data_IF_960534339680
#
_entry.id   IF_960534339680
#
_cell.length_a   1.000
_cell.length_b   1.000
_cell.length_c   1.000
_cell.angle_alpha   90.00
_cell.angle_beta   90.00
_cell.angle_gamma   90.00
#
_symmetry.space_group_name_H-M   'P 1'
#
loop_
_entity.id
_entity.type
_entity.pdbx_description
1 polymer ?
#
# COMPACT_ATOMS: atom_id res chain seq x y z
N UNK A 1 -29.49 66.99 20.25
CA UNK A 1 -30.21 68.87 20.18
C UNK A 1 -31.56 68.66 19.47
N UNK A 2 -32.35 68.95 19.79
CA UNK A 2 -33.76 68.60 19.28
C UNK A 2 -34.24 70.13 19.12
N UNK A 3 -34.64 71.15 17.45
CA UNK A 3 -35.05 72.06 17.63
C UNK A 3 -36.25 72.26 17.90
N UNK A 4 -36.25 73.18 19.10
CA UNK A 4 -38.04 73.48 19.55
C UNK A 4 -38.90 74.13 18.33
N UNK A 5 -39.93 72.81 17.99
CA UNK A 5 -41.25 73.79 16.79
C UNK A 5 -42.26 74.90 17.77
N UNK A 6 -42.07 75.79 17.64
CA UNK A 6 -42.46 77.04 17.90
C UNK A 6 -44.07 76.93 17.97
N UNK A 7 -44.96 76.79 18.41
CA UNK A 7 -46.73 76.81 18.41
C UNK A 7 -46.97 78.45 18.14
N UNK A 8 -47.28 78.47 17.31
CA UNK A 8 -48.17 80.28 17.05
C UNK A 8 -49.27 80.01 17.10
N UNK A 9 -50.38 80.44 18.17
CA UNK A 9 -51.18 80.51 18.01
C UNK A 9 -51.56 81.80 17.16
N UNK A 10 -52.68 81.99 16.49
CA UNK A 10 -53.00 83.30 15.10
C UNK A 10 -54.23 83.72 15.29
N UNK A 11 -54.78 84.46 16.50
CA UNK A 11 -56.04 85.50 15.80
C UNK A 11 -56.56 85.38 14.46
N UNK A 12 -58.39 84.95 14.54
CA UNK A 12 -59.10 85.27 13.78
C UNK A 12 -59.65 86.82 14.15
N UNK A 13 -59.46 87.79 13.08
CA UNK A 13 -60.44 88.56 12.79
C UNK A 13 -60.49 89.55 12.08
N UNK A 14 -61.08 89.61 11.16
CA UNK A 14 -61.38 90.53 10.18
C UNK A 14 -60.99 91.19 8.63
N UNK A 15 -61.69 91.36 7.79
CA UNK A 15 -61.71 92.00 6.47
C UNK A 15 -61.10 92.21 5.14
N UNK A 16 -61.62 91.40 4.78
CA UNK A 16 -62.12 91.72 2.64
C UNK A 16 -60.86 92.04 1.71
N UNK A 17 -59.56 92.18 1.56
CA UNK A 17 -58.88 92.63 0.52
C UNK A 17 -57.92 91.54 0.12
N UNK A 18 -57.54 90.32 0.97
CA UNK A 18 -56.43 89.56 0.49
C UNK A 18 -56.59 88.02 0.56
N UNK A 19 -57.89 88.08 0.05
CA UNK A 19 -58.03 86.93 -0.30
C UNK A 19 -57.38 85.69 -0.77
N UNK A 20 -57.18 86.44 -2.28
CA UNK A 20 -56.08 84.85 -3.23
C UNK A 20 -54.79 85.00 -2.94
N UNK A 21 -54.26 85.91 -2.42
CA UNK A 21 -52.56 85.64 -2.01
C UNK A 21 -52.46 85.30 -0.69
N UNK A 22 -53.14 85.05 0.57
CA UNK A 22 -53.00 84.22 1.72
C UNK A 22 -53.07 82.88 1.64
N UNK A 23 -54.50 82.50 0.85
CA UNK A 23 -54.56 81.27 0.07
C UNK A 23 -53.52 79.83 -0.61
N UNK A 24 -53.13 81.43 -1.65
CA UNK A 24 -51.99 80.53 -2.31
C UNK A 24 -50.67 80.24 -1.63
N UNK A 25 -50.34 80.96 -0.49
CA UNK A 25 -49.18 81.15 0.57
C UNK A 25 -49.64 80.13 1.45
N UNK A 26 -50.49 79.66 1.89
CA UNK A 26 -51.04 78.34 2.94
C UNK A 26 -50.93 77.48 2.22
N UNK A 27 -51.32 77.23 0.72
CA UNK A 27 -51.25 75.96 0.32
C UNK A 27 -49.88 75.84 -0.67
N UNK A 28 -49.37 76.90 -0.56
CA UNK A 28 -48.08 76.24 -1.31
C UNK A 28 -47.29 75.65 0.19
N UNK A 29 -47.29 76.45 1.08
CA UNK A 29 -46.94 76.00 2.59
C UNK A 29 -46.87 74.71 2.86
N UNK A 30 -48.16 74.58 3.01
CA UNK A 30 -48.83 73.12 2.95
C UNK A 30 -48.42 72.16 2.04
N UNK A 31 -48.18 72.78 1.10
CA UNK A 31 -47.62 71.32 0.18
C UNK A 31 -46.11 71.04 0.66
N UNK A 32 -45.62 71.82 0.67
CA UNK A 32 -44.19 71.79 1.36
C UNK A 32 -43.96 71.21 2.43
N UNK A 33 -44.48 71.22 3.69
CA UNK A 33 -44.73 70.83 4.87
C UNK A 33 -44.78 69.17 4.47
N UNK A 34 -46.08 68.97 3.63
CA UNK A 34 -46.42 67.25 2.75
C UNK A 34 -45.27 66.74 2.52
N UNK A 35 -44.62 67.34 1.34
CA UNK A 35 -43.27 66.83 0.90
C UNK A 35 -42.44 66.39 1.70
N UNK A 36 -42.05 67.76 2.77
CA UNK A 36 -40.99 67.24 3.96
C UNK A 36 -41.39 66.42 4.93
N UNK A 37 -42.18 66.15 5.22
CA UNK A 37 -42.86 64.79 5.95
C UNK A 37 -42.65 63.65 4.88
N UNK A 38 -43.15 63.61 3.48
CA UNK A 38 -42.84 62.45 2.95
C UNK A 38 -41.25 61.40 2.81
N UNK A 39 -40.80 62.76 2.47
CA UNK A 39 -39.33 62.70 2.44
C UNK A 39 -38.27 62.60 3.38
N UNK A 40 -39.01 62.88 4.84
CA UNK A 40 -38.41 62.39 6.28
C UNK A 40 -38.87 60.91 6.95
N UNK A 41 -40.19 60.38 5.99
CA UNK A 41 -40.35 59.07 6.14
C UNK A 41 -40.15 58.09 5.61
N UNK A 42 -39.67 58.47 4.47
CA UNK A 42 -38.30 57.86 3.23
C UNK A 42 -37.90 57.60 3.69
N UNK A 43 -36.51 58.73 4.17
CA UNK A 43 -35.64 58.57 5.05
C UNK A 43 -35.43 57.83 6.18
N UNK A 44 -36.39 57.74 6.91
CA UNK A 44 -36.50 56.89 8.22
C UNK A 44 -36.62 54.91 7.75
N UNK A 45 -37.53 55.29 6.88
CA UNK A 45 -37.86 53.78 6.47
C UNK A 45 -36.10 53.16 5.75
N UNK A 46 -35.41 54.35 4.90
CA UNK A 46 -34.37 53.93 4.31
C UNK A 46 -33.12 53.67 5.39
N UNK A 47 -33.41 54.66 6.23
CA UNK A 47 -32.31 54.36 7.89
C UNK A 47 -32.56 52.97 8.55
N UNK A 48 -33.45 52.52 8.79
CA UNK A 48 -34.29 51.68 9.32
C UNK A 48 -33.74 50.39 8.56
N UNK A 49 -33.79 49.85 7.22
CA UNK A 49 -33.49 48.91 6.37
C UNK A 49 -31.60 49.03 6.36
N UNK A 50 -31.00 50.02 6.22
CA UNK A 50 -29.38 50.15 6.44
C UNK A 50 -28.92 49.52 7.89
N UNK A 51 -29.69 49.84 8.54
CA UNK A 51 -29.51 49.03 9.98
C UNK A 51 -29.57 47.81 9.92
N UNK A 52 -30.98 46.99 9.51
CA UNK A 52 -30.91 45.74 9.17
C UNK A 52 -29.69 45.11 8.11
N UNK A 53 -30.09 45.99 7.27
CA UNK A 53 -28.13 45.23 6.51
C UNK A 53 -27.37 45.32 7.25
N UNK A 54 -26.73 46.19 7.80
CA UNK A 54 -25.62 46.65 8.83
C UNK A 54 -25.46 45.21 9.78
N UNK A 55 -26.88 45.28 10.65
CA UNK A 55 -26.78 44.13 11.73
C UNK A 55 -26.63 42.56 10.83
N UNK A 56 -27.17 42.87 9.71
CA UNK A 56 -27.05 40.98 8.99
C UNK A 56 -25.55 40.76 8.58
N UNK A 57 -25.15 41.90 8.08
CA UNK A 57 -23.73 42.04 7.75
C UNK A 57 -22.53 41.70 8.31
N UNK A 58 -22.56 42.08 9.54
CA UNK A 58 -21.52 42.33 10.51
C UNK A 58 -22.08 40.17 11.02
N UNK A 59 -23.36 39.83 11.37
CA UNK A 59 -23.82 38.34 11.75
C UNK A 59 -22.98 37.39 10.39
N UNK A 60 -22.76 37.90 8.78
CA UNK A 60 -22.08 37.35 8.14
C UNK A 60 -20.98 37.42 8.05
N UNK A 61 -20.40 38.38 9.25
CA UNK A 61 -18.54 38.71 9.22
C UNK A 61 -18.56 37.71 10.08
N UNK A 62 -19.04 37.65 11.29
CA UNK A 62 -18.83 36.29 12.13
C UNK A 62 -18.94 34.93 11.50
N UNK A 63 -19.86 34.98 11.46
CA UNK A 63 -20.01 33.45 10.71
C UNK A 63 -18.67 33.29 9.76
N UNK A 64 -18.16 33.64 9.35
CA UNK A 64 -17.00 34.04 7.52
C UNK A 64 -15.89 33.59 8.81
N UNK A 65 -15.90 34.55 10.15
CA UNK A 65 -14.35 34.37 10.92
C UNK A 65 -14.24 33.21 11.69
N UNK A 66 -15.70 32.72 12.22
CA UNK A 66 -15.48 31.34 12.49
C UNK A 66 -15.52 30.09 11.73
N UNK A 67 -16.06 30.40 10.21
CA UNK A 67 -15.49 29.21 9.23
C UNK A 67 -13.66 29.20 8.89
N UNK A 68 -13.53 30.61 8.97
CA UNK A 68 -11.95 30.76 8.40
C UNK A 68 -11.43 30.05 9.44
N UNK A 69 -11.42 29.80 11.14
CA UNK A 69 -10.70 29.79 12.39
C UNK A 69 -11.15 28.18 11.86
N UNK A 70 -12.34 27.40 11.49
CA UNK A 70 -12.45 25.75 11.50
C UNK A 70 -11.39 25.25 10.47
N UNK A 71 -11.32 26.01 9.40
CA UNK A 71 -10.51 25.98 8.16
C UNK A 71 -9.00 25.57 8.54
N UNK A 72 -8.63 26.78 9.64
CA UNK A 72 -7.13 26.47 9.90
C UNK A 72 -6.77 25.34 10.71
N UNK A 73 -7.94 25.26 12.22
CA UNK A 73 -7.82 23.82 13.05
C UNK A 73 -7.77 22.72 11.75
N UNK A 74 -8.61 22.04 10.44
CA UNK A 74 -8.95 21.49 9.85
C UNK A 74 -7.60 21.26 8.86
N UNK A 75 -6.97 22.54 8.53
CA UNK A 75 -5.26 22.41 8.01
C UNK A 75 -4.42 21.70 8.61
N UNK A 76 -4.49 22.82 10.04
CA UNK A 76 -3.41 22.03 11.06
C UNK A 76 -3.52 20.13 11.40
N UNK A 77 -4.72 19.90 11.31
CA UNK A 77 -5.16 18.27 11.21
C UNK A 77 -4.37 17.93 10.31
N UNK A 78 -4.95 18.32 9.34
CA UNK A 78 -4.13 17.79 7.53
C UNK A 78 -2.60 17.43 7.72
N UNK A 79 -2.19 18.74 8.13
CA UNK A 79 -0.57 18.62 8.10
C UNK A 79 0.29 17.40 9.09
N UNK A 80 -0.50 17.89 10.33
CA UNK A 80 0.05 16.44 11.12
C UNK A 80 -0.53 15.14 10.86
N UNK A 81 -1.65 15.09 9.83
CA UNK A 81 -1.67 13.30 9.04
C UNK A 81 -0.57 13.53 7.92
N UNK A 82 -0.48 14.54 7.48
CA UNK A 82 0.63 14.87 6.09
C UNK A 82 1.86 13.99 6.65
N UNK A 83 2.42 14.50 7.94
CA UNK A 83 3.48 14.09 8.87
C UNK A 83 3.88 12.36 9.09
N UNK A 84 2.67 12.26 9.91
CA UNK A 84 2.38 11.07 10.16
C UNK A 84 2.50 9.56 9.25
N UNK A 85 2.18 10.73 8.11
CA UNK A 85 2.25 9.71 6.85
C UNK A 85 3.67 9.79 5.88
N UNK A 86 4.24 10.81 6.52
CA UNK A 86 5.62 10.63 5.52
C UNK A 86 6.61 10.22 6.30
N UNK A 87 6.26 9.71 7.49
CA UNK A 87 7.38 9.32 8.74
C UNK A 87 7.13 7.43 8.77
N UNK A 88 5.81 6.90 7.97
CA UNK A 88 5.59 5.97 8.25
C UNK A 88 5.68 5.31 6.56
N UNK A 89 6.11 6.37 6.01
CA UNK A 89 6.91 5.61 4.59
C UNK A 89 7.91 5.59 4.46
N UNK A 90 8.78 6.44 5.43
CA UNK A 90 10.21 6.32 5.63
C UNK A 90 10.64 5.01 6.65
N UNK A 91 9.67 4.71 7.29
CA UNK A 91 9.88 3.20 7.78
C UNK A 91 9.54 2.51 7.39
N UNK A 92 8.57 2.12 6.24
CA UNK A 92 8.49 1.63 5.17
C UNK A 92 9.55 1.03 3.96
N UNK A 93 9.99 2.35 4.29
CA UNK A 93 11.35 1.74 2.89
C UNK A 93 12.36 1.42 3.90
N UNK A 94 12.41 1.50 5.13
CA UNK A 94 13.52 0.98 5.98
C UNK A 94 13.37 -0.18 5.95
N UNK A 95 12.53 -1.17 6.16
CA UNK A 95 11.65 -2.17 6.37
C UNK A 95 11.59 -2.76 4.99
N UNK A 96 11.55 -1.76 3.45
CA UNK A 96 11.69 -2.81 2.57
C UNK A 96 13.03 -2.71 2.04
N UNK A 97 14.53 -2.38 2.60
CA UNK A 97 16.05 -2.19 2.56
C UNK A 97 16.25 -3.63 2.83
N UNK A 98 16.07 -3.99 4.85
CA UNK A 98 16.27 -5.00 5.14
C UNK A 98 16.14 -6.22 4.85
N UNK A 99 14.77 -6.41 3.72
CA UNK A 99 14.27 -7.49 3.30
C UNK A 99 15.00 -7.77 1.95
N UNK A 100 15.22 -6.28 1.54
CA UNK A 100 15.69 -7.01 0.15
C UNK A 100 17.22 -7.43 0.58
N UNK A 101 17.74 -7.00 1.51
CA UNK A 101 18.96 -7.47 2.00
C UNK A 101 18.97 -9.01 2.62
N UNK A 102 18.04 -9.65 3.67
CA UNK A 102 17.71 -10.59 3.57
C UNK A 102 18.15 -11.52 2.60
N UNK A 103 17.23 -11.14 1.39
CA UNK A 103 16.47 -12.11 0.04
C UNK A 103 18.00 -12.30 -0.33
N UNK A 104 18.88 -11.09 -0.62
CA UNK A 104 20.39 -11.16 -1.28
C UNK A 104 20.81 -12.68 -0.36
N UNK A 105 20.98 -12.32 0.64
CA UNK A 105 21.61 -13.58 2.16
C UNK A 105 21.05 -14.84 1.38
N UNK A 106 19.58 -15.10 1.25
CA UNK A 106 18.78 -16.03 1.41
C UNK A 106 19.26 -16.65 -0.28
N UNK A 107 19.12 -16.00 -1.40
CA UNK A 107 19.61 -16.11 -2.61
C UNK A 107 20.60 -16.91 -2.54
N UNK A 108 21.87 -16.24 -1.75
CA UNK A 108 23.47 -16.46 -1.89
C UNK A 108 23.34 -17.54 -0.97
N UNK A 109 22.47 -18.21 -0.33
CA UNK A 109 22.65 -19.13 1.00
C UNK A 109 21.87 -20.53 -0.13
N UNK A 110 21.06 -19.99 -0.91
CA UNK A 110 20.37 -21.05 -1.91
C UNK A 110 21.18 -21.42 -2.70
N UNK A 111 22.22 -20.76 -3.46
CA UNK A 111 22.97 -20.97 -4.78
C UNK A 111 23.90 -21.77 -4.15
N UNK A 112 24.26 -21.53 -3.13
CA UNK A 112 25.73 -22.55 -1.79
C UNK A 112 25.29 -24.31 -1.90
N UNK A 113 23.98 -24.11 -1.24
CA UNK A 113 23.39 -24.73 -1.17
C UNK A 113 22.67 -25.79 -2.79
N UNK A 114 22.11 -25.49 -3.37
CA UNK A 114 22.32 -26.39 -4.76
C UNK A 114 23.45 -26.58 -5.43
N UNK A 115 24.83 -25.59 -5.44
CA UNK A 115 25.54 -26.38 -5.97
C UNK A 115 26.52 -27.35 -5.17
N UNK A 116 26.50 -27.10 -3.81
CA UNK A 116 26.57 -28.45 -2.89
C UNK A 116 25.99 -29.53 -3.24
N UNK A 117 24.99 -29.50 -3.12
CA UNK A 117 23.74 -30.89 -3.59
C UNK A 117 24.14 -31.80 -4.95
N UNK A 118 23.77 -30.58 -6.01
CA UNK A 118 24.75 -30.63 -7.09
C UNK A 118 26.50 -31.28 -7.62
N UNK A 119 27.07 -31.00 -6.59
CA UNK A 119 28.17 -31.81 -5.97
C UNK A 119 27.86 -33.16 -5.71
N UNK A 120 26.89 -33.49 -4.10
CA UNK A 120 26.88 -34.40 -3.85
C UNK A 120 26.16 -35.46 -4.09
N UNK A 121 25.37 -34.88 -5.37
CA UNK A 121 24.78 -35.77 -6.45
C UNK A 121 25.79 -36.64 -7.54
N UNK A 122 26.79 -35.66 -8.11
CA UNK A 122 27.31 -36.44 -9.22
C UNK A 122 28.79 -37.54 -8.33
N UNK A 123 28.70 -36.69 -6.84
CA UNK A 123 30.33 -38.26 -6.50
C UNK A 123 28.75 -39.37 -5.72
N UNK A 124 27.72 -39.11 -5.42
CA UNK A 124 26.98 -40.43 -5.35
C UNK A 124 26.72 -41.37 -6.46
N UNK A 125 26.27 -40.46 -7.72
CA UNK A 125 26.44 -40.99 -9.04
C UNK A 125 27.56 -41.84 -9.82
N UNK A 126 28.51 -41.32 -9.98
CA UNK A 126 29.96 -41.69 -9.37
C UNK A 126 30.50 -43.13 -8.75
N UNK A 127 29.76 -43.16 -7.87
CA UNK A 127 30.35 -44.31 -6.90
C UNK A 127 28.77 -45.35 -6.95
N UNK A 128 27.78 -45.44 -8.07
CA UNK A 128 26.95 -46.15 -7.69
C UNK A 128 26.61 -47.47 -9.62
N UNK A 129 26.04 -48.51 -9.01
CA UNK A 129 26.20 -49.10 -10.36
C UNK A 129 24.34 -49.46 -9.96
N UNK A 130 23.86 -49.10 -11.54
CA UNK A 130 22.61 -49.24 -11.75
C UNK A 130 22.57 -50.26 -12.53
N UNK A 131 21.50 -50.92 -13.00
CA UNK A 131 21.15 -52.37 -13.37
C UNK A 131 21.14 -52.03 -14.71
N UNK A 132 22.07 -53.14 -15.38
CA UNK A 132 22.74 -53.65 -16.30
C UNK A 132 23.76 -53.98 -16.63
N UNK A 133 25.00 -54.04 -17.53
CA UNK A 133 26.24 -54.64 -17.79
C UNK A 133 27.12 -53.21 -17.81
N UNK A 134 27.94 -53.34 -16.97
CA UNK A 134 28.86 -52.01 -16.94
C UNK A 134 30.54 -52.58 -16.88
N UNK A 135 31.39 -51.97 -17.92
CA UNK A 135 32.89 -52.83 -18.15
C UNK A 135 33.39 -51.73 -17.00
N UNK A 136 34.08 -52.86 -16.29
CA UNK A 136 35.00 -51.69 -14.87
C UNK A 136 36.38 -51.73 -15.34
N UNK A 137 36.59 -50.37 -15.21
CA UNK A 137 37.36 -49.71 -16.05
C UNK A 137 37.59 -48.59 -16.99
N UNK A 138 36.47 -49.09 -17.68
CA UNK A 138 35.57 -48.06 -18.74
C UNK A 138 34.41 -47.33 -18.03
N UNK A 139 33.27 -47.64 -17.77
CA UNK A 139 32.19 -47.16 -17.48
C UNK A 139 32.09 -47.18 -15.81
N UNK A 140 32.82 -47.97 -14.93
CA UNK A 140 32.95 -47.51 -13.54
C UNK A 140 33.87 -47.87 -13.04
N UNK A 141 34.46 -47.54 -11.98
CA UNK A 141 35.97 -47.90 -11.50
C UNK A 141 36.10 -48.89 -10.69
N UNK A 142 37.62 -49.68 -10.81
CA UNK A 142 37.78 -51.08 -9.93
C UNK A 142 37.61 -50.67 -8.19
N UNK A 143 37.28 -51.65 -7.82
CA UNK A 143 36.99 -51.19 -6.29
C UNK A 143 35.51 -52.27 -5.90
N UNK A 144 36.11 -52.39 -4.64
CA UNK A 144 34.96 -52.96 -3.70
C UNK A 144 33.67 -52.14 -4.08
N UNK A 145 32.20 -53.16 -4.29
CA UNK A 145 31.02 -52.73 -4.72
C UNK A 145 29.70 -53.14 -3.38
N UNK A 146 29.14 -52.87 -2.71
CA UNK A 146 28.16 -53.26 -1.67
C UNK A 146 26.84 -53.18 -2.42
N UNK A 147 25.91 -53.56 -2.20
CA UNK A 147 24.13 -53.40 -2.39
C UNK A 147 23.85 -52.39 -1.43
N UNK A 148 23.20 -51.25 -2.02
CA UNK A 148 23.44 -50.41 -1.05
C UNK A 148 21.53 -50.00 -0.37
N UNK A 149 21.01 -51.37 -0.55
CA UNK A 149 19.82 -51.54 0.26
C UNK A 149 19.71 -52.83 0.48
N UNK A 150 19.29 -53.39 1.06
CA UNK A 150 19.02 -54.55 2.08
C UNK A 150 18.46 -55.31 0.69
N UNK A 151 18.65 -56.17 -0.07
CA UNK A 151 17.80 -57.26 -0.71
C UNK A 151 16.54 -57.97 -0.34
N UNK A 152 15.38 -57.89 -0.96
CA UNK A 152 14.19 -58.39 -0.24
C UNK A 152 13.23 -58.63 -0.77
N UNK A 153 13.72 -59.18 -2.47
CA UNK A 153 12.77 -59.92 -3.48
C UNK A 153 13.07 -61.07 -3.38
N UNK A 154 12.16 -61.81 -3.82
CA UNK A 154 12.48 -63.16 -4.30
C UNK A 154 13.74 -63.33 -5.26
N UNK A 155 14.43 -62.83 -5.92
CA UNK A 155 15.82 -63.38 -6.35
C UNK A 155 16.51 -62.19 -6.92
N UNK A 156 17.69 -61.98 -7.47
CA UNK A 156 18.04 -60.91 -8.30
C UNK A 156 19.39 -61.62 -8.49
N UNK A 157 20.16 -61.43 -9.63
CA UNK A 157 21.58 -61.91 -9.99
C UNK A 157 22.56 -60.97 -10.31
N UNK A 158 23.77 -61.17 -9.97
CA UNK A 158 25.01 -60.18 -10.64
C UNK A 158 25.83 -61.48 -11.20
N UNK A 159 26.63 -60.80 -11.43
CA UNK A 159 27.86 -61.74 -12.65
C UNK A 159 29.00 -60.89 -12.46
N UNK A 160 30.37 -61.83 -12.36
CA UNK A 160 31.47 -60.87 -12.66
C UNK A 160 32.00 -61.63 -13.74
N UNK A 161 32.15 -61.09 -14.81
CA UNK A 161 32.46 -61.77 -16.08
C UNK A 161 34.39 -61.21 -16.77
N UNK A 162 34.84 -62.24 -17.67
CA UNK A 162 35.98 -61.55 -18.24
C UNK A 162 36.34 -62.34 -19.61
N UNK A 163 36.62 -61.56 -20.40
CA UNK A 163 36.92 -62.40 -22.16
C UNK A 163 35.81 -63.83 -22.32
N UNK A 164 34.34 -63.16 -21.70
CA UNK A 164 33.05 -64.24 -22.04
C UNK A 164 33.29 -65.24 -21.13
N UNK A 165 34.07 -65.41 -19.52
CA UNK A 165 33.62 -66.40 -19.12
C UNK A 165 33.52 -66.12 -17.28
N UNK A 166 32.62 -66.22 -17.33
CA UNK A 166 32.13 -65.99 -15.79
C UNK A 166 33.73 -66.81 -14.78
N UNK A 167 33.82 -65.13 -14.11
CA UNK A 167 34.45 -65.08 -12.75
C UNK A 167 34.27 -65.70 -11.97
N UNK A 168 33.00 -65.05 -11.81
CA UNK A 168 31.91 -65.21 -10.09
C UNK A 168 30.90 -64.57 -10.10
N UNK A 169 29.88 -65.30 -9.67
CA UNK A 169 28.56 -65.29 -9.90
C UNK A 169 27.23 -65.56 -8.69
N UNK A 170 25.88 -64.86 -8.37
CA UNK A 170 25.38 -65.33 -7.48
C UNK A 170 23.75 -64.77 -7.85
N UNK A 171 22.66 -65.66 -7.15
CA UNK A 171 21.41 -65.71 -7.07
C UNK A 171 21.14 -65.41 -5.98
N UNK A 172 21.26 -64.17 -5.45
CA UNK A 172 20.77 -63.46 -4.34
C UNK A 172 19.45 -63.60 -4.14
N UNK A 173 18.88 -64.27 -2.51
CA UNK A 173 17.57 -64.54 -2.24
C UNK A 173 17.65 -63.14 -1.16
N UNK A 174 18.56 -62.76 -0.55
CA UNK A 174 18.43 -61.72 0.29
C UNK A 174 19.54 -61.33 0.91
N UNK A 175 19.47 -60.00 1.69
CA UNK A 175 20.73 -59.29 2.25
C UNK A 175 21.42 -58.26 1.08
N UNK A 176 22.49 -57.61 1.89
CA UNK A 176 23.37 -56.79 0.90
C UNK A 176 24.67 -57.27 0.39
N UNK A 177 24.83 -58.26 -0.67
CA UNK A 177 26.09 -58.85 -1.35
C UNK A 177 27.17 -57.76 -1.76
N UNK A 178 28.13 -58.02 -1.58
CA UNK A 178 29.74 -57.34 -1.73
C UNK A 178 30.61 -58.08 -2.86
N UNK A 179 30.95 -57.43 -3.51
CA UNK A 179 31.63 -57.44 -4.89
C UNK A 179 32.23 -56.40 -4.55
N UNK A 180 34.19 -57.70 -5.75
CA UNK A 180 35.58 -56.60 -6.16
C UNK A 180 35.46 -56.67 -7.39
N UNK A 181 35.61 -55.54 -7.85
CA UNK A 181 35.33 -55.45 -9.27
C UNK A 181 36.98 -55.24 -9.53
N UNK A 182 37.43 -55.64 -10.51
CA UNK A 182 38.87 -55.60 -11.44
C UNK A 182 38.91 -54.83 -12.83
N UNK A 183 39.61 -53.95 -13.07
CA UNK A 183 39.99 -53.17 -14.14
C UNK A 183 39.90 -54.33 -14.96
N UNK A 184 39.25 -54.39 -16.41
CA UNK A 184 38.62 -55.30 -17.52
C UNK A 184 38.03 -56.21 -17.29
N UNK A 185 37.09 -56.46 -16.66
CA UNK A 185 35.88 -57.44 -15.96
C UNK A 185 34.81 -56.00 -16.55
N UNK A 186 33.95 -57.58 -16.82
CA UNK A 186 32.52 -56.85 -17.01
C UNK A 186 32.01 -57.40 -15.68
N UNK A 187 30.46 -56.39 -15.15
CA UNK A 187 29.58 -56.83 -14.40
C UNK A 187 28.51 -56.95 -14.24
N UNK A 188 27.88 -57.91 -14.22
CA UNK A 188 26.30 -57.29 -14.92
C UNK A 188 25.32 -57.48 -13.39
N UNK A 189 24.45 -56.59 -13.23
CA UNK A 189 23.57 -56.42 -12.23
C UNK A 189 22.30 -56.65 -12.87
N UNK A 190 21.18 -57.27 -12.40
CA UNK A 190 20.03 -57.95 -13.21
C UNK A 190 19.53 -57.99 -11.69
N UNK A 191 18.27 -57.16 -11.31
CA UNK A 191 17.24 -56.87 -10.66
C UNK A 191 17.44 -56.78 -9.02
N UNK A 192 19.22 -56.71 -8.91
CA UNK A 192 19.20 -56.26 -6.91
C UNK A 192 19.56 -55.39 -6.65
N UNK A 193 18.94 -53.92 -7.45
CA UNK A 193 18.94 -52.36 -7.02
C UNK A 193 20.34 -51.80 -7.28
N UNK A 194 20.44 -50.52 -6.37
CA UNK A 194 22.08 -49.95 -6.68
C UNK A 194 22.85 -50.55 -5.76
N UNK A 195 23.91 -50.35 -6.53
CA UNK A 195 25.52 -51.19 -6.17
C UNK A 195 26.25 -49.74 -5.35
N UNK A 196 26.46 -49.07 -4.21
CA UNK A 196 27.49 -48.39 -4.21
C UNK A 196 28.98 -48.70 -3.71
N UNK A 197 29.88 -47.98 -4.33
CA UNK A 197 31.41 -48.30 -4.21
C UNK A 197 31.69 -47.65 -2.57
N UNK A 198 32.34 -48.83 -1.79
CA UNK A 198 32.84 -48.69 -0.13
C UNK A 198 33.88 -47.84 -0.17
#
# INVERSE_FOLDING_TARGET
>A
MIPAIAAVAGLALGASIAGGIAESTISKWSAKVHTLTAERDHFKTSFATATEQRDAALGAMDEAKDAVARREAAADTWEAQLDERADGLDDREAELDERADELDDQESSLTAREKAVGIAEKKAEAKSIYEGVWMVGEDIKPGEYRLREAFTGDICYWEISKDGRIVDNDLVTGGRPTVTLRKGQEFKNQGCGVWGKL
#
